data_IF_980487434411
#
_entry.id   IF_980487434411
#
_cell.length_a   1.000
_cell.length_b   1.000
_cell.length_c   1.000
_cell.angle_alpha   90.00
_cell.angle_beta   90.00
_cell.angle_gamma   90.00
#
_symmetry.space_group_name_H-M   'P 1'
#
loop_
_entity.id
_entity.type
_entity.pdbx_description
1 polymer ?
#
# COMPACT_ATOMS: atom_id res chain seq x y z
N UNK A 1 13.64 -10.87 -7.89
CA UNK A 1 13.15 -10.40 -7.43
C UNK A 1 13.82 -8.47 -7.04
N UNK A 2 14.93 -8.60 -7.43
CA UNK A 2 16.16 -7.28 -7.39
C UNK A 2 15.17 -6.65 -8.75
N UNK A 3 15.29 -7.15 -9.73
CA UNK A 3 14.66 -6.47 -11.20
C UNK A 3 13.39 -5.86 -11.50
N UNK A 4 12.49 -6.70 -10.08
CA UNK A 4 11.24 -6.05 -10.21
C UNK A 4 11.10 -4.66 -9.15
N UNK A 5 11.74 -4.62 -8.17
CA UNK A 5 12.15 -3.69 -6.90
C UNK A 5 12.69 -2.48 -8.27
N UNK A 6 13.75 -2.52 -8.59
CA UNK A 6 14.46 -1.43 -9.49
C UNK A 6 13.51 -0.95 -10.33
N UNK A 7 12.44 -1.85 -11.23
CA UNK A 7 11.24 -1.23 -11.86
C UNK A 7 10.27 -0.27 -11.25
N UNK A 8 10.00 -0.54 -10.30
CA UNK A 8 9.28 0.30 -9.63
C UNK A 8 9.37 1.05 -8.41
N UNK A 9 10.48 0.78 -7.91
CA UNK A 9 11.28 1.61 -6.81
C UNK A 9 11.79 2.62 -7.50
N UNK A 10 11.66 4.00 -7.39
CA UNK A 10 12.51 5.54 -7.66
C UNK A 10 13.83 5.37 -7.44
N UNK A 11 14.97 5.44 -8.34
CA UNK A 11 16.65 5.67 -7.54
C UNK A 11 16.61 6.84 -6.60
N UNK A 12 15.78 7.98 -6.03
CA UNK A 12 15.74 8.74 -5.04
C UNK A 12 14.84 8.50 -3.99
N UNK A 13 13.82 6.93 -3.84
CA UNK A 13 13.45 6.45 -2.76
C UNK A 13 14.07 5.63 -1.93
N UNK A 14 13.80 5.68 -0.95
CA UNK A 14 14.83 4.77 0.39
C UNK A 14 13.53 3.62 0.89
N UNK A 15 13.84 2.43 0.19
CA UNK A 15 12.53 1.42 0.93
C UNK A 15 13.23 0.73 2.16
N UNK A 16 12.05 1.24 2.70
CA UNK A 16 12.28 0.80 4.34
C UNK A 16 11.75 -0.07 4.96
N UNK A 17 10.43 -1.15 4.35
CA UNK A 17 10.34 -2.72 4.27
C UNK A 17 9.27 -3.06 3.27
N UNK A 18 9.54 -4.33 3.13
CA UNK A 18 8.73 -5.00 2.15
C UNK A 18 8.37 -6.61 3.11
N UNK A 19 7.01 -5.79 2.89
CA UNK A 19 6.28 -7.03 3.31
C UNK A 19 5.16 -8.14 2.61
N UNK A 20 5.65 -9.43 2.73
CA UNK A 20 4.70 -10.36 2.02
C UNK A 20 3.59 -10.78 2.53
N UNK A 21 2.61 -11.05 1.82
CA UNK A 21 1.34 -11.75 2.22
C UNK A 21 1.50 -12.66 2.89
N UNK A 22 0.47 -13.28 4.41
CA UNK A 22 0.79 -14.12 5.23
C UNK A 22 0.11 -15.30 4.05
N UNK A 23 0.82 -16.28 3.68
CA UNK A 23 0.29 -17.69 3.38
C UNK A 23 -1.18 -18.28 4.14
N UNK A 24 -1.27 -18.05 5.16
CA UNK A 24 -1.89 -18.33 5.61
C UNK A 24 -3.57 -17.53 5.10
N UNK A 25 -3.71 -16.65 4.34
CA UNK A 25 -4.89 -16.19 3.69
C UNK A 25 -5.18 -17.22 2.72
N UNK A 26 -4.50 -17.90 2.04
CA UNK A 26 -4.37 -18.73 0.85
C UNK A 26 -5.00 -20.28 1.48
N UNK A 27 -5.06 -20.31 3.03
CA UNK A 27 -5.41 -21.57 3.57
C UNK A 27 -6.54 -22.44 2.85
N UNK A 28 -7.44 -21.90 1.77
CA UNK A 28 -8.96 -22.56 1.96
C UNK A 28 -8.00 -23.52 0.24
N UNK A 29 -7.36 -22.88 -0.84
CA UNK A 29 -6.43 -23.28 -2.08
C UNK A 29 -5.47 -23.92 -1.78
N UNK A 30 -4.52 -24.45 -0.63
CA UNK A 30 -4.05 -25.19 -0.26
C UNK A 30 -4.30 -26.45 0.71
N UNK A 31 -5.35 -26.19 0.99
CA UNK A 31 -6.45 -27.58 1.87
C UNK A 31 -6.80 -28.19 0.96
N UNK A 32 -7.93 -27.34 -0.68
CA UNK A 32 -8.13 -28.00 -1.41
C UNK A 32 -7.07 -28.62 -2.44
N UNK A 33 -5.98 -28.11 -2.87
CA UNK A 33 -4.76 -28.53 -3.45
C UNK A 33 -4.32 -30.19 -2.71
N UNK A 34 -3.92 -30.17 -1.50
CA UNK A 34 -3.72 -31.43 -0.45
C UNK A 34 -4.85 -32.27 -0.52
N UNK A 35 -6.05 -32.32 -0.47
CA UNK A 35 -7.21 -33.14 -0.69
C UNK A 35 -7.05 -33.62 -1.73
N UNK A 36 -6.75 -32.77 -3.59
CA UNK A 36 -6.44 -33.30 -4.91
C UNK A 36 -5.63 -34.06 -4.55
N UNK A 37 -4.24 -34.07 -4.17
CA UNK A 37 -2.94 -34.46 -4.14
C UNK A 37 -3.43 -36.03 -3.38
N UNK A 38 -3.56 -35.62 -2.07
CA UNK A 38 -3.51 -37.41 -0.79
C UNK A 38 -4.96 -37.77 -1.34
N UNK A 39 -5.97 -37.47 -1.71
CA UNK A 39 -6.95 -38.27 -2.50
C UNK A 39 -6.94 -38.98 -3.33
N UNK A 40 -6.48 -38.90 -4.34
CA UNK A 40 -6.43 -40.04 -5.18
C UNK A 40 -5.60 -41.36 -4.29
N UNK A 41 -4.60 -41.09 -3.44
CA UNK A 41 -3.96 -42.57 -2.67
C UNK A 41 -5.23 -42.89 -1.73
N UNK A 42 -5.97 -42.56 -1.09
CA UNK A 42 -6.94 -43.43 -0.54
C UNK A 42 -7.96 -44.27 -1.49
N UNK A 43 -8.03 -43.54 -2.48
CA UNK A 43 -8.82 -44.25 -3.74
C UNK A 43 -8.07 -45.00 -4.36
N UNK A 44 -6.69 -45.45 -4.71
CA UNK A 44 -5.54 -46.08 -5.29
C UNK A 44 -6.41 -47.59 -5.49
N UNK A 45 -6.98 -48.48 -4.60
CA UNK A 45 -6.88 -49.63 -4.70
C UNK A 45 -8.41 -49.59 -5.62
N UNK A 46 -9.46 -49.11 -5.42
CA UNK A 46 -10.72 -49.12 -6.21
C UNK A 46 -10.21 -48.45 -7.31
N UNK A 47 -9.70 -47.92 -7.72
CA UNK A 47 -9.19 -47.21 -8.70
C UNK A 47 -8.27 -48.32 -10.22
N UNK A 48 -7.56 -49.41 -8.86
CA UNK A 48 -6.49 -49.91 -9.93
C UNK A 48 -7.71 -51.38 -9.94
N UNK A 49 -8.72 -51.78 -9.92
CA UNK A 49 -9.36 -52.64 -10.25
C UNK A 49 -9.87 -52.21 -11.49
N UNK A 50 -10.03 -50.91 -12.19
CA UNK A 50 -10.14 -50.39 -13.62
C UNK A 50 -9.29 -50.23 -14.83
N UNK A 51 -8.39 -51.08 -14.35
CA UNK A 51 -7.00 -51.13 -15.38
C UNK A 51 -6.24 -49.89 -15.66
N UNK A 52 -6.22 -49.58 -17.14
CA UNK A 52 -5.80 -48.81 -17.74
C UNK A 52 -6.54 -47.46 -17.32
N UNK A 53 -8.00 -47.22 -16.89
CA UNK A 53 -8.86 -46.01 -16.83
C UNK A 53 -8.49 -45.59 -15.41
N UNK A 54 -7.98 -45.87 -14.21
CA UNK A 54 -7.93 -46.29 -13.12
C UNK A 54 -6.84 -45.10 -13.14
N UNK A 55 -5.56 -45.90 -13.85
CA UNK A 55 -4.64 -44.96 -13.60
C UNK A 55 -4.66 -44.11 -14.50
N UNK A 56 -5.14 -43.45 -15.26
CA UNK A 56 -5.40 -42.17 -16.35
C UNK A 56 -6.62 -41.44 -15.28
N UNK A 57 -7.29 -41.86 -14.33
CA UNK A 57 -7.77 -41.06 -13.65
C UNK A 57 -7.26 -40.64 -12.26
N UNK A 58 -6.45 -41.59 -11.72
CA UNK A 58 -5.46 -41.16 -10.67
C UNK A 58 -4.22 -40.05 -11.05
N UNK A 59 -3.73 -39.97 -12.20
CA UNK A 59 -3.25 -39.47 -12.60
C UNK A 59 -3.84 -37.90 -13.08
N UNK A 60 -4.65 -37.73 -13.79
CA UNK A 60 -4.98 -36.74 -14.02
C UNK A 60 -5.61 -35.61 -12.78
N UNK A 61 -6.51 -36.40 -11.32
CA UNK A 61 -6.49 -36.26 -10.06
C UNK A 61 -5.27 -35.12 -9.99
N UNK A 62 -4.13 -36.08 -9.55
CA UNK A 62 -3.03 -35.82 -8.86
C UNK A 62 -2.41 -34.36 -9.66
N UNK A 63 -2.49 -34.18 -10.25
CA UNK A 63 -2.08 -33.16 -11.62
C UNK A 63 -2.75 -31.99 -11.60
N UNK A 64 -3.96 -32.62 -11.02
CA UNK A 64 -4.91 -30.88 -11.19
C UNK A 64 -4.39 -30.39 -9.79
N UNK A 65 -3.96 -31.54 -8.92
CA UNK A 65 -3.53 -30.81 -7.62
C UNK A 65 -2.63 -30.19 -7.62
N UNK A 66 -1.05 -30.83 -8.08
CA UNK A 66 -0.13 -30.16 -8.28
C UNK A 66 -0.07 -29.24 -9.00
N UNK A 67 -1.03 -28.50 -10.40
CA UNK A 67 -1.38 -27.42 -10.75
C UNK A 67 -1.94 -26.26 -9.92
N UNK A 68 -3.15 -26.52 -8.89
CA UNK A 68 -3.22 -26.36 -7.77
C UNK A 68 -2.20 -25.31 -6.52
N UNK A 69 -1.66 -26.37 -6.09
CA UNK A 69 -0.47 -25.93 -5.32
C UNK A 69 0.17 -25.01 -6.21
N UNK A 70 0.34 -25.11 -7.22
CA UNK A 70 1.93 -24.18 -7.96
C UNK A 70 1.44 -23.01 -8.20
N UNK A 71 0.20 -22.76 -8.63
CA UNK A 71 -0.80 -21.62 -8.85
C UNK A 71 -0.78 -20.99 -7.48
N UNK A 72 -0.91 -21.42 -6.00
CA UNK A 72 -1.30 -20.93 -4.62
C UNK A 72 0.29 -20.72 -4.41
N UNK A 73 1.09 -21.17 -4.70
CA UNK A 73 2.36 -20.96 -4.69
C UNK A 73 3.33 -19.46 -5.22
N UNK A 74 2.93 -19.42 -6.63
CA UNK A 74 2.86 -18.41 -7.29
C UNK A 74 2.25 -17.03 -7.17
N UNK A 75 1.14 -17.11 -7.11
CA UNK A 75 0.61 -16.06 -6.07
C UNK A 75 0.54 -15.64 -5.12
N UNK A 76 1.11 -16.35 -4.08
CA UNK A 76 1.11 -15.64 -2.92
C UNK A 76 2.67 -15.34 -2.90
N UNK A 77 3.90 -15.79 -3.56
CA UNK A 77 4.99 -15.40 -3.94
C UNK A 77 5.28 -14.05 -4.52
N UNK A 78 4.25 -13.97 -5.51
CA UNK A 78 4.27 -12.35 -6.11
C UNK A 78 3.27 -11.11 -4.98
N UNK A 79 2.51 -11.66 -4.04
CA UNK A 79 2.08 -10.64 -3.97
C UNK A 79 2.86 -10.19 -2.48
N UNK A 80 3.24 -8.64 -2.64
CA UNK A 80 4.17 -7.83 -1.96
C UNK A 80 3.57 -6.57 -1.32
N UNK A 81 4.05 -5.64 -0.13
CA UNK A 81 3.13 -4.56 -0.27
C UNK A 81 5.00 -3.77 0.29
N UNK A 82 5.09 -2.87 -0.53
CA UNK A 82 6.55 -2.40 -0.29
C UNK A 82 6.09 -0.72 0.40
N UNK A 83 6.69 -0.87 1.32
CA UNK A 83 6.91 0.84 2.66
C UNK A 83 8.31 1.44 1.91
N UNK A 84 7.65 2.65 1.34
CA UNK A 84 9.26 3.27 0.70
C UNK A 84 9.35 4.78 1.79
N UNK A 85 9.64 5.74 1.72
CA UNK A 85 9.56 7.27 2.60
C UNK A 85 8.99 8.04 1.99
N UNK A 86 8.19 7.45 0.76
CA UNK A 86 7.67 8.69 0.24
C UNK A 86 6.43 8.11 -0.46
N UNK A 87 6.41 6.69 -0.54
CA UNK A 87 4.89 6.14 -0.78
C UNK A 87 4.78 4.77 -0.72
N UNK A 88 3.48 4.29 -0.73
CA UNK A 88 3.10 2.74 -0.43
C UNK A 88 2.60 2.40 -2.10
N UNK A 89 3.93 0.97 -1.70
CA UNK A 89 3.24 0.49 -3.32
C UNK A 89 2.74 -1.28 -3.04
N UNK A 90 1.71 -1.25 -3.51
CA UNK A 90 1.33 -2.83 -3.58
C UNK A 90 1.12 -3.13 -4.72
N UNK A 91 1.43 -4.29 -4.91
CA UNK A 91 2.06 -5.71 -5.51
C UNK A 91 0.72 -6.33 -5.44
N UNK A 92 -0.16 -6.29 -6.08
CA UNK A 92 -1.34 -7.63 -5.67
C UNK A 92 -1.44 -8.57 -7.41
N UNK A 93 -1.32 -9.50 -6.99
CA UNK A 93 -1.50 -10.58 -8.06
C UNK A 93 -2.18 -11.08 -8.17
N UNK A 94 -3.42 -10.53 -8.91
CA UNK A 94 -4.84 -11.29 -8.77
C UNK A 94 -4.66 -12.76 -9.63
N UNK A 95 -4.73 -12.84 -10.77
CA UNK A 95 -4.54 -13.81 -11.51
C UNK A 95 -2.84 -14.00 -12.16
N UNK A 96 -2.50 -15.09 -12.62
CA UNK A 96 -1.26 -15.49 -13.25
C UNK A 96 -0.84 -14.57 -14.28
N UNK A 97 -2.09 -14.11 -14.91
CA UNK A 97 -1.17 -12.28 -15.89
C UNK A 97 -1.80 -11.74 -15.63
N UNK A 98 -2.74 -11.08 -14.82
CA UNK A 98 -3.35 -10.33 -13.69
C UNK A 98 -2.65 -9.35 -12.73
N UNK A 99 -1.64 -8.21 -13.21
CA UNK A 99 -0.91 -7.82 -12.25
C UNK A 99 -1.73 -6.24 -11.70
N UNK A 100 -2.07 -6.24 -10.69
CA UNK A 100 -2.58 -4.59 -9.92
C UNK A 100 -0.97 -3.95 -9.13
N UNK A 101 -1.06 -2.68 -9.66
CA UNK A 101 0.00 -2.17 -9.13
C UNK A 101 -0.61 -0.95 -8.58
N UNK A 102 -1.06 -0.26 -7.40
CA UNK A 102 -0.94 0.55 -6.50
C UNK A 102 0.02 1.38 -5.83
N UNK A 103 -0.01 2.89 -6.07
CA UNK A 103 0.54 3.71 -5.33
C UNK A 103 -0.15 4.27 -4.37
N UNK A 104 0.33 4.90 -3.58
CA UNK A 104 -0.48 5.98 -2.80
C UNK A 104 0.43 6.53 -1.95
N UNK A 105 0.89 7.82 -2.00
CA UNK A 105 1.82 8.92 -1.83
C UNK A 105 1.27 9.29 -0.26
N UNK A 106 2.10 9.94 0.65
CA UNK A 106 2.29 9.86 2.03
C UNK A 106 1.22 11.25 2.20
N UNK A 107 0.95 12.36 1.47
CA UNK A 107 0.63 13.32 0.98
C UNK A 107 -1.02 12.74 0.71
N UNK A 108 -1.71 11.93 0.06
CA UNK A 108 -2.66 11.76 -0.07
C UNK A 108 -3.60 11.38 0.74
N UNK A 109 -2.93 10.10 2.11
CA UNK A 109 -3.16 9.30 3.05
C UNK A 109 -4.37 10.19 3.58
N UNK A 110 -5.45 9.88 3.65
CA UNK A 110 -6.22 10.97 5.04
C UNK A 110 -6.23 9.98 6.16
N UNK A 111 -6.76 8.46 5.82
CA UNK A 111 -6.87 7.57 7.23
C UNK A 111 -5.83 6.56 6.80
N UNK A 112 -5.73 5.48 7.87
CA UNK A 112 -5.08 4.01 7.55
C UNK A 112 -5.64 3.63 8.65
N UNK A 113 -6.63 2.87 8.37
CA UNK A 113 -7.09 1.57 9.60
C UNK A 113 -6.59 0.00 9.56
N UNK A 114 -6.99 -0.56 10.28
CA UNK A 114 -6.45 -1.99 10.15
C UNK A 114 -7.93 -2.89 10.34
N UNK A 115 -8.23 -4.15 9.85
CA UNK A 115 -9.36 -4.91 9.92
C UNK A 115 -8.69 -5.92 10.49
N UNK A 116 -9.37 -6.90 11.52
CA UNK A 116 -8.99 -8.27 11.60
C UNK A 116 -10.31 -9.28 11.64
N UNK A 117 -10.42 -9.53 10.91
CA UNK A 117 -11.99 -10.75 10.67
C UNK A 117 -11.65 -11.94 10.70
N UNK A 118 -12.50 -12.80 11.10
CA UNK A 118 -12.41 -14.51 11.39
C UNK A 118 -11.40 -15.33 12.45
N UNK A 119 -11.41 -16.21 12.85
CA UNK A 119 -11.21 -17.06 13.89
C UNK A 119 -9.63 -16.86 13.38
N UNK A 120 -9.35 -17.57 12.20
CA UNK A 120 -7.89 -18.12 11.57
C UNK A 120 -6.99 -16.47 11.68
N UNK A 121 -7.67 -15.28 11.08
CA UNK A 121 -6.86 -14.15 11.04
C UNK A 121 -6.53 -13.59 12.89
N UNK A 122 -7.36 -13.90 13.27
CA UNK A 122 -7.40 -13.82 14.89
C UNK A 122 -5.97 -14.55 15.73
N UNK A 123 -6.40 -16.01 15.14
CA UNK A 123 -5.23 -16.94 15.53
C UNK A 123 -3.78 -16.46 15.37
N UNK A 124 -3.64 -16.28 13.92
CA UNK A 124 -2.43 -15.92 13.21
C UNK A 124 -2.05 -14.96 13.02
N UNK A 125 -2.55 -13.66 13.88
CA UNK A 125 -2.62 -12.24 14.03
C UNK A 125 -2.29 -11.42 12.45
N UNK A 126 -3.04 -11.58 11.38
CA UNK A 126 -2.96 -11.56 10.01
C UNK A 126 -4.10 -10.69 9.47
N UNK A 127 -4.75 -9.37 8.96
CA UNK A 127 -5.64 -8.56 8.57
C UNK A 127 -5.69 -7.82 7.23
N UNK A 128 -6.14 -7.08 7.04
CA UNK A 128 -6.29 -6.21 6.23
C UNK A 128 -5.92 -4.73 6.46
N UNK A 129 -5.19 -4.17 6.13
CA UNK A 129 -4.86 -2.62 6.01
C UNK A 129 -5.74 -1.70 4.90
N UNK A 130 -6.66 -0.82 5.77
CA UNK A 130 -7.02 0.07 4.60
C UNK A 130 -6.84 1.11 4.82
N UNK A 131 -6.07 2.07 3.53
CA UNK A 131 -5.84 3.24 3.38
C UNK A 131 -6.83 3.97 2.42
N UNK A 132 -6.87 5.01 3.39
CA UNK A 132 -8.24 6.20 2.63
C UNK A 132 -7.69 7.06 1.75
N UNK A 133 -8.09 7.60 0.95
CA UNK A 133 -7.16 8.22 0.14
C UNK A 133 -7.89 9.53 -0.13
N UNK A 134 -7.44 10.51 -0.14
CA UNK A 134 -7.93 12.51 -0.40
C UNK A 134 -8.35 12.43 -1.75
N UNK A 135 -7.88 11.41 -2.33
CA UNK A 135 -8.52 11.48 -4.03
C UNK A 135 -9.94 10.69 -4.04
N UNK A 136 -10.81 11.62 -4.27
CA UNK A 136 -11.99 10.07 -4.76
C UNK A 136 -12.64 9.62 -3.93
N UNK A 137 -11.93 9.84 -2.38
CA UNK A 137 -12.65 8.83 -1.68
C UNK A 137 -12.32 7.20 -1.97
N UNK A 138 -10.94 7.14 -2.75
CA UNK A 138 -10.59 5.84 -2.68
C UNK A 138 -10.27 4.85 -1.66
N UNK A 139 -10.69 3.59 -1.48
CA UNK A 139 -9.68 2.83 -0.75
C UNK A 139 -8.90 2.14 -0.64
N UNK A 140 -7.86 1.79 -0.65
CA UNK A 140 -7.09 1.17 -1.11
C UNK A 140 -6.79 -0.24 0.08
N UNK A 141 -7.51 -1.72 -0.28
CA UNK A 141 -7.38 -2.35 0.76
C UNK A 141 -5.71 -3.30 0.71
N UNK A 142 -5.00 -3.87 1.76
CA UNK A 142 -4.05 -4.78 1.61
C UNK A 142 -4.36 -5.79 2.40
N UNK A 143 -4.64 -6.61 1.78
CA UNK A 143 -5.11 -8.18 2.07
C UNK A 143 -3.49 -8.97 3.00
N UNK A 144 -4.12 -9.79 3.77
CA UNK A 144 -3.13 -10.73 4.28
C UNK A 144 -1.46 -10.20 4.86
N UNK A 145 -2.29 -8.61 5.51
CA UNK A 145 -0.81 -8.14 5.84
C UNK A 145 -0.45 -8.97 7.94
N UNK A 146 0.77 -9.54 7.57
CA UNK A 146 0.93 -10.19 9.40
C UNK A 146 1.02 -8.56 10.44
N UNK A 147 0.05 -9.06 11.30
CA UNK A 147 0.79 -7.62 12.46
C UNK A 147 -0.01 -6.45 12.06
N UNK A 148 -1.00 -6.17 11.27
CA UNK A 148 -1.45 -5.31 10.50
C UNK A 148 -1.16 -4.10 11.40
N UNK A 149 -1.81 -4.12 12.85
CA UNK A 149 -1.72 -2.81 13.94
C UNK A 149 -0.01 -2.51 14.16
N UNK A 150 1.45 -3.36 14.17
CA UNK A 150 2.43 -2.57 13.61
C UNK A 150 2.73 -2.11 12.65
N UNK A 151 2.12 -2.38 11.55
CA UNK A 151 2.20 -1.76 10.36
C UNK A 151 1.87 -0.50 9.72
N UNK A 152 0.39 -0.34 10.46
CA UNK A 152 -0.59 1.06 10.81
C UNK A 152 0.57 1.52 11.68
N UNK A 153 1.52 1.87 12.66
CA UNK A 153 1.90 2.46 13.09
C UNK A 153 3.12 2.81 13.06
N UNK A 154 3.47 2.21 11.88
CA UNK A 154 4.86 2.78 11.10
C UNK A 154 4.61 3.37 10.15
N UNK A 155 3.33 3.36 9.66
CA UNK A 155 3.07 4.16 8.47
C UNK A 155 2.86 5.95 8.79
N UNK A 156 1.66 5.57 10.10
CA UNK A 156 1.05 6.95 10.34
C UNK A 156 2.63 7.91 10.94
N UNK A 157 3.88 6.96 11.43
CA UNK A 157 4.64 7.68 11.90
C UNK A 157 5.70 8.08 10.28
N UNK A 158 5.60 7.10 9.65
CA UNK A 158 6.14 7.54 8.36
C UNK A 158 5.35 8.51 7.63
N UNK A 159 4.13 9.02 7.41
CA UNK A 159 3.34 10.12 7.30
C UNK A 159 3.84 11.13 7.51
N UNK A 160 3.57 11.01 9.11
CA UNK A 160 4.33 12.11 10.07
C UNK A 160 5.38 12.65 9.53
N UNK A 161 6.61 11.92 9.54
CA UNK A 161 8.24 12.09 8.98
C UNK A 161 8.17 13.25 7.65
N UNK A 162 7.36 12.78 6.78
CA UNK A 162 7.24 13.45 5.39
C UNK A 162 6.34 14.28 5.43
N UNK A 163 5.41 15.00 5.99
CA UNK A 163 4.80 16.16 6.08
C UNK A 163 5.94 16.53 7.02
N UNK A 164 6.20 16.30 7.71
CA UNK A 164 7.03 17.39 8.42
C UNK A 164 8.20 17.77 7.80
N UNK A 165 8.83 16.76 6.83
CA UNK A 165 9.96 17.65 5.98
C UNK A 165 9.43 18.33 4.57
N UNK A 166 8.15 17.93 4.42
CA UNK A 166 7.29 18.89 3.38
C UNK A 166 7.19 20.24 4.12
N UNK A 167 6.90 20.48 5.21
CA UNK A 167 6.68 21.42 5.97
C UNK A 167 7.72 22.73 5.99
N UNK A 168 8.71 21.96 6.51
CA UNK A 168 10.04 22.24 6.71
C UNK A 168 10.89 22.84 5.47
N UNK A 169 10.60 22.41 4.29
CA UNK A 169 10.93 23.28 3.40
C UNK A 169 10.38 24.07 2.10
N UNK A 170 8.81 24.08 2.78
CA UNK A 170 7.97 25.63 2.59
C UNK A 170 8.64 26.37 3.50
N UNK A 171 9.30 27.74 3.55
CA UNK A 171 8.81 28.22 4.42
C UNK A 171 7.45 29.06 4.63
N UNK A 172 7.01 29.03 5.73
CA UNK A 172 5.86 28.72 6.13
C UNK A 172 5.44 30.49 5.60
N UNK A 173 4.26 30.06 4.44
CA UNK A 173 2.95 30.97 3.80
C UNK A 173 3.26 32.59 4.29
N UNK A 174 3.12 32.48 5.27
CA UNK A 174 2.76 33.77 6.03
C UNK A 174 3.88 34.33 6.45
N UNK A 175 5.66 33.92 6.22
CA UNK A 175 6.85 34.55 5.95
C UNK A 175 7.30 35.13 5.03
N UNK A 176 6.51 34.01 4.09
CA UNK A 176 6.91 34.57 2.28
C UNK A 176 6.10 36.05 2.15
N UNK A 177 4.86 36.12 2.51
CA UNK A 177 3.55 37.30 2.17
C UNK A 177 4.12 38.13 3.37
N UNK A 178 4.86 38.31 4.15
CA UNK A 178 5.44 39.22 5.09
C UNK A 178 6.52 39.57 4.52
N UNK A 179 7.84 39.02 4.04
CA UNK A 179 8.76 39.38 3.31
C UNK A 179 8.60 40.38 2.14
N UNK A 180 7.45 39.62 1.32
CA UNK A 180 7.05 40.39 -0.09
C UNK A 180 6.09 41.21 0.33
N UNK A 181 5.44 40.79 1.41
CA UNK A 181 4.76 42.73 1.79
C UNK A 181 5.80 43.87 2.12
N UNK A 182 6.68 43.56 2.91
CA UNK A 182 8.07 44.10 3.78
C UNK A 182 8.22 45.24 2.50
N UNK A 183 9.21 44.02 1.63
CA UNK A 183 9.86 44.71 0.10
C UNK A 183 9.08 45.45 -0.36
N UNK A 184 7.27 45.44 -0.50
CA UNK A 184 6.28 46.49 -1.49
C UNK A 184 6.20 47.37 -0.48
N UNK A 185 6.27 47.70 0.47
CA UNK A 185 6.27 48.65 1.99
C UNK A 185 7.25 49.49 1.95
N UNK A 186 8.46 49.11 1.67
CA UNK A 186 9.62 49.77 1.21
C UNK A 186 9.94 50.49 -0.03
N UNK A 187 9.66 49.88 -0.90
CA UNK A 187 9.76 50.07 -2.29
C UNK A 187 8.19 51.74 -2.27
N UNK A 188 7.06 51.23 -1.76
CA UNK A 188 6.48 52.72 -1.72
C UNK A 188 6.74 53.31 -1.05
N UNK A 189 7.79 53.72 0.12
CA UNK A 189 8.44 54.56 0.82
C UNK A 189 9.00 55.28 0.16
N UNK A 190 9.91 54.52 -0.52
CA UNK A 190 11.00 55.08 -1.85
C UNK A 190 10.17 56.23 -2.57
N UNK A 191 9.23 55.72 -3.31
CA UNK A 191 8.27 56.55 -4.34
C UNK A 191 7.27 57.45 -3.92
N UNK A 192 6.79 57.28 -2.86
CA UNK A 192 5.99 58.42 -1.82
C UNK A 192 6.21 59.12 -0.91
N UNK A 193 7.33 58.55 -0.17
CA UNK A 193 7.69 59.27 0.94
C UNK A 193 7.09 58.88 2.43
N UNK A 194 7.18 58.77 3.39
CA UNK A 194 6.87 58.27 4.78
C UNK A 194 5.48 58.91 5.04
N UNK A 195 5.18 60.19 4.86
CA UNK A 195 4.02 61.28 5.11
C UNK A 195 2.96 60.80 4.59
N UNK A 196 3.22 61.02 3.39
CA UNK A 196 2.08 59.94 2.29
C UNK A 196 1.19 58.75 2.61
N UNK A 197 2.31 57.52 3.13
CA UNK A 197 2.31 56.16 3.13
C UNK A 197 1.50 56.16 4.48
N UNK A 198 1.58 57.01 5.62
CA UNK A 198 0.65 57.02 6.70
C UNK A 198 -0.03 57.46 6.64
N UNK A 199 -0.77 58.50 5.34
CA UNK A 199 -1.91 59.08 5.63
C UNK A 199 -2.88 57.95 4.70
N UNK A 200 -2.11 57.07 3.48
CA UNK A 200 -3.13 56.23 2.64
C UNK A 200 -3.58 54.86 3.82
N UNK A 201 -2.68 54.90 4.98
CA UNK A 201 -2.74 53.53 5.53
C UNK A 201 -4.18 53.80 6.82
N UNK A 202 -3.84 55.23 7.12
CA UNK A 202 -4.75 55.66 8.35
C UNK A 202 -6.15 55.86 7.63
N UNK A 203 -6.02 55.76 6.09
CA UNK A 203 -7.44 56.09 5.48
C UNK A 203 -7.90 54.74 5.42
N UNK A 204 -7.32 53.93 4.96
CA UNK A 204 -7.66 52.27 4.83
C UNK A 204 -8.13 51.80 5.87
N UNK A 205 -7.29 51.85 7.15
CA UNK A 205 -7.70 51.33 8.20
C UNK A 205 -9.30 52.23 8.63
N UNK A 206 -9.62 53.15 8.23
CA UNK A 206 -10.90 53.80 8.73
C UNK A 206 -11.75 53.38 8.22
N UNK A 207 -12.14 53.01 7.18
CA UNK A 207 -13.39 52.10 6.55
C UNK A 207 -13.31 51.11 7.05
N UNK A 208 -14.62 51.06 7.66
CA UNK A 208 -15.97 49.14 8.56
C UNK A 208 -15.80 48.25 7.35
#
# INVERSE_FOLDING_TARGET
>A
MSKLLSSIVREDEEVRQIIRANPVKYWLPIIFSLIFIIGPFFFLYPLMQFRFWGLIVFAAVLLIGIILALRTWFLWYRNTLIVTDQRLIDVDQKKIFHRVVSEVYYSNIQDVSFTIKGILPTLFSFGTLVVQTAANNETIEFDGIRRPEKLQAVIVKLQGEFLKKQSAGKAPQSEQVFMEGRKVLEDLEKVWGKKKLKEIVSEITKEP
#
